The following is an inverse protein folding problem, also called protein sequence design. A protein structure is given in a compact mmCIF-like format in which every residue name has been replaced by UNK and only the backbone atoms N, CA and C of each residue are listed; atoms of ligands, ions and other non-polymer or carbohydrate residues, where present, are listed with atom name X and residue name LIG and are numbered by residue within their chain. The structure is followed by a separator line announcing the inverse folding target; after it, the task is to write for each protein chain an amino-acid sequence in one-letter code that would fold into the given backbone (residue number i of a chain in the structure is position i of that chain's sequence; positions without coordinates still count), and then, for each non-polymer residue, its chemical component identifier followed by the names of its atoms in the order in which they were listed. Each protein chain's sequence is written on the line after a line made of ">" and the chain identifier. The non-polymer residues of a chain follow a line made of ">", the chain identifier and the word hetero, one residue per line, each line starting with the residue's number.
data_IF_089343488417
#
_entry.id   IF_089343488417
#
_cell.length_a   1.000
_cell.length_b   1.000
_cell.length_c   1.000
_cell.angle_alpha   90.00
_cell.angle_beta   90.00
_cell.angle_gamma   90.00
#
_symmetry.space_group_name_H-M   'P 1'
#
loop_
_entity.id
_entity.type
_entity.pdbx_description
1 polymer ?
#
# COMPACT_ATOMS: atom_id res chain seq x y z
N UNK A 1 -11.91 30.06 37.17
CA UNK A 1 -10.87 29.73 36.75
C UNK A 1 -9.93 29.00 36.75
N UNK A 2 -9.21 28.46 35.35
CA UNK A 2 -8.60 27.26 36.07
C UNK A 2 -7.11 27.53 36.93
N UNK A 3 -7.22 26.52 37.87
CA UNK A 3 -6.14 26.24 38.97
C UNK A 3 -4.34 26.29 38.90
N UNK A 4 -3.50 26.96 39.06
CA UNK A 4 -2.64 26.62 38.71
C UNK A 4 -2.15 25.54 38.82
N UNK A 5 -2.98 24.22 39.53
CA UNK A 5 -2.19 23.27 39.37
C UNK A 5 -3.07 22.61 37.88
N UNK A 6 -3.91 22.50 37.16
CA UNK A 6 -4.67 22.15 36.40
C UNK A 6 -3.61 22.64 35.14
N UNK A 7 -3.05 24.16 35.08
CA UNK A 7 -2.24 24.54 34.34
C UNK A 7 -1.14 23.93 34.17
N UNK A 8 -0.65 23.25 35.72
CA UNK A 8 1.09 22.07 35.44
C UNK A 8 0.51 21.11 35.52
N UNK A 9 -0.66 20.57 35.27
CA UNK A 9 -1.06 19.24 35.01
C UNK A 9 -1.09 19.37 33.54
N UNK A 10 -1.62 20.28 33.05
CA UNK A 10 -2.28 20.11 31.24
C UNK A 10 -0.47 20.20 30.81
N UNK A 11 0.41 21.39 31.01
CA UNK A 11 1.62 21.85 30.40
C UNK A 11 2.95 19.96 31.09
N UNK A 12 2.72 19.57 31.64
CA UNK A 12 3.20 18.18 31.81
C UNK A 12 2.91 17.20 30.70
N UNK A 13 1.59 16.96 30.77
CA UNK A 13 0.50 16.02 29.68
C UNK A 13 1.31 16.28 28.48
N UNK A 14 1.15 17.87 28.08
CA UNK A 14 0.98 18.51 26.70
C UNK A 14 3.11 18.00 26.64
N UNK A 15 4.07 18.60 27.41
CA UNK A 15 5.33 18.20 27.13
C UNK A 15 5.76 16.32 26.67
N UNK A 16 4.74 15.74 27.54
CA UNK A 16 4.81 13.92 27.35
C UNK A 16 4.66 13.52 25.91
N UNK A 17 3.57 14.48 25.97
CA UNK A 17 3.39 14.18 24.37
C UNK A 17 3.64 14.52 23.02
N UNK A 18 4.51 15.73 23.39
CA UNK A 18 5.73 16.41 22.29
C UNK A 18 6.69 15.28 22.30
N UNK A 19 7.05 15.04 23.14
CA UNK A 19 8.12 13.83 23.54
C UNK A 19 8.02 12.67 22.57
N UNK A 20 6.75 11.94 22.43
CA UNK A 20 6.20 10.46 22.26
C UNK A 20 6.18 11.18 20.46
N UNK A 21 5.55 11.72 20.67
CA UNK A 21 5.27 12.43 18.63
C UNK A 21 6.75 12.99 18.14
N UNK A 22 8.03 13.49 18.96
CA UNK A 22 9.04 13.49 18.52
C UNK A 22 9.76 12.28 17.95
N UNK A 23 9.69 11.44 19.00
CA UNK A 23 9.99 10.08 18.59
C UNK A 23 9.57 8.92 17.49
N UNK A 24 7.97 9.22 17.51
CA UNK A 24 7.30 8.75 16.60
C UNK A 24 7.98 9.53 15.27
N UNK A 25 8.03 10.51 14.68
CA UNK A 25 8.85 11.50 13.51
C UNK A 25 9.66 10.69 13.47
N UNK A 26 10.79 10.31 14.31
CA UNK A 26 12.54 10.15 14.27
C UNK A 26 12.50 8.25 13.81
N UNK A 27 11.33 7.63 14.56
CA UNK A 27 11.24 6.21 13.77
C UNK A 27 10.74 6.38 12.68
N UNK A 28 9.80 7.00 12.13
CA UNK A 28 9.19 7.13 10.93
C UNK A 28 10.07 7.77 9.65
N UNK A 29 10.70 8.58 10.10
CA UNK A 29 11.53 9.22 8.88
C UNK A 29 13.05 7.90 8.56
N UNK A 30 13.64 7.81 9.89
CA UNK A 30 14.45 6.72 9.29
C UNK A 30 13.78 4.85 8.44
N UNK A 31 12.48 4.93 8.95
CA UNK A 31 11.61 3.96 8.29
C UNK A 31 11.60 4.32 6.50
N UNK A 32 11.20 5.95 6.44
CA UNK A 32 10.98 5.89 4.83
C UNK A 32 11.82 6.36 3.94
N UNK A 33 13.20 6.42 4.83
CA UNK A 33 14.29 6.65 4.15
C UNK A 33 14.75 5.15 3.53
N UNK A 34 15.10 4.17 4.86
CA UNK A 34 15.36 2.63 4.21
C UNK A 34 14.19 2.42 3.13
N UNK A 35 13.01 2.43 3.25
CA UNK A 35 11.84 1.87 2.24
C UNK A 35 12.27 3.28 0.54
N UNK A 36 12.55 4.33 0.89
CA UNK A 36 13.27 5.21 -0.41
C UNK A 36 14.26 4.07 -1.03
N UNK A 37 15.09 3.80 0.02
CA UNK A 37 16.62 3.37 -0.53
C UNK A 37 16.41 2.02 -1.39
N UNK A 38 15.70 1.26 -0.66
CA UNK A 38 15.38 -0.49 -1.42
C UNK A 38 14.18 0.33 -2.66
N UNK A 39 13.32 1.37 -2.81
CA UNK A 39 12.58 1.78 -4.22
C UNK A 39 13.61 2.28 -5.21
N UNK A 40 14.60 3.34 -4.48
CA UNK A 40 15.87 3.61 -5.63
C UNK A 40 16.36 2.60 -6.11
N UNK A 41 17.21 1.57 -5.37
CA UNK A 41 17.73 0.42 -5.88
C UNK A 41 16.92 -0.21 -7.19
N UNK A 42 15.89 0.07 -6.60
CA UNK A 42 14.75 -1.38 -7.66
C UNK A 42 14.58 -0.49 -8.44
N UNK A 43 14.34 0.51 -8.96
CA UNK A 43 14.27 1.46 -9.99
C UNK A 43 14.82 1.08 -11.25
N UNK A 44 16.26 0.64 -11.34
CA UNK A 44 17.15 0.68 -12.56
C UNK A 44 16.53 -0.69 -12.95
N UNK A 45 16.77 -1.78 -12.34
CA UNK A 45 16.48 -3.18 -12.25
C UNK A 45 14.94 -3.16 -13.19
N UNK A 46 13.98 -2.86 -12.99
CA UNK A 46 12.13 -2.23 -13.16
C UNK A 46 12.35 -1.68 -15.00
N UNK A 47 13.04 -0.91 -14.61
CA UNK A 47 13.23 0.36 -15.86
C UNK A 47 13.78 -0.92 -17.10
N UNK A 48 14.76 -1.41 -16.96
CA UNK A 48 15.93 -2.31 -17.59
C UNK A 48 14.71 -3.45 -18.04
N UNK A 49 14.24 -4.01 -17.42
CA UNK A 49 13.02 -5.47 -17.46
C UNK A 49 12.16 -4.53 -18.42
N UNK A 50 11.25 -3.65 -18.04
CA UNK A 50 10.21 -3.51 -19.01
C UNK A 50 10.45 -2.69 -20.26
N UNK A 51 11.76 -1.97 -20.24
CA UNK A 51 12.29 -1.49 -21.93
C UNK A 51 12.55 -2.97 -22.81
N UNK A 52 13.10 -3.96 -22.28
CA UNK A 52 13.81 -5.09 -22.88
C UNK A 52 12.27 -6.12 -23.09
N UNK A 53 11.44 -6.76 -22.53
CA UNK A 53 9.92 -6.64 -22.28
C UNK A 53 9.03 -6.01 -23.59
N UNK A 54 9.36 -4.53 -23.54
CA UNK A 54 8.49 -3.90 -24.45
C UNK A 54 9.33 -3.84 -26.25
N UNK A 55 11.01 -4.35 -26.18
CA UNK A 55 11.37 -3.73 -27.23
C UNK A 55 11.34 -5.77 -27.61
N UNK A 56 11.28 -6.46 -27.08
CA UNK A 56 10.78 -8.20 -27.80
C UNK A 56 9.52 -8.41 -27.80
N UNK A 57 8.03 -7.55 -27.28
CA UNK A 57 7.05 -7.51 -27.67
C UNK A 57 7.15 -7.27 -29.22
N UNK A 58 7.60 -5.55 -29.07
CA UNK A 58 7.57 -5.02 -30.54
C UNK A 58 8.45 -5.36 -31.53
N UNK A 59 8.93 -6.29 -31.55
CA UNK A 59 9.70 -7.36 -32.78
C UNK A 59 9.39 -8.41 -33.30
N UNK A 60 8.61 -8.93 -31.98
CA UNK A 60 8.52 -10.19 -31.97
C UNK A 60 6.82 -10.74 -32.75
N UNK A 61 6.62 -9.44 -33.66
CA UNK A 61 4.96 -9.33 -34.43
C UNK A 61 4.02 -10.41 -33.82
N UNK A 62 3.65 -11.32 -34.40
CA UNK A 62 2.45 -12.14 -33.76
C UNK A 62 3.05 -12.45 -32.64
N UNK A 63 2.96 -12.86 -31.38
CA UNK A 63 3.39 -13.25 -30.35
C UNK A 63 2.21 -14.11 -29.35
N UNK A 64 2.15 -15.03 -29.88
CA UNK A 64 0.99 -15.67 -28.91
C UNK A 64 1.09 -16.59 -27.77
N UNK A 65 0.59 -15.37 -26.59
CA UNK A 65 1.06 -15.76 -25.01
C UNK A 65 0.06 -15.65 -24.21
N UNK A 66 -0.50 -16.27 -23.18
CA UNK A 66 -1.48 -16.15 -22.33
C UNK A 66 -1.66 -14.59 -21.61
N UNK A 67 -0.39 -14.28 -21.10
CA UNK A 67 -0.72 -12.77 -20.50
C UNK A 67 -0.55 -11.64 -21.78
N UNK A 68 -0.62 -12.20 -22.72
CA UNK A 68 -0.89 -10.94 -23.73
C UNK A 68 -2.26 -11.02 -24.44
N UNK A 69 -3.01 -12.04 -24.26
CA UNK A 69 -4.93 -12.23 -24.89
C UNK A 69 -4.92 -11.55 -24.20
N UNK A 70 -5.92 -10.69 -24.02
CA UNK A 70 -7.67 -10.33 -23.65
C UNK A 70 -8.54 -11.11 -22.93
N UNK A 71 -8.46 -11.18 -21.95
CA UNK A 71 -9.36 -11.78 -20.94
C UNK A 71 -10.59 -11.30 -21.33
N UNK A 72 -11.79 -12.36 -21.86
CA UNK A 72 -13.11 -12.09 -22.05
C UNK A 72 -14.50 -11.94 -20.92
N UNK A 73 -13.31 -12.12 -19.58
CA UNK A 73 -13.99 -11.75 -18.47
C UNK A 73 -14.43 -10.22 -18.25
N UNK A 74 -15.43 -9.85 -18.01
CA UNK A 74 -16.13 -8.67 -17.76
C UNK A 74 -15.74 -8.31 -16.20
N UNK A 75 -15.07 -9.55 -15.55
CA UNK A 75 -14.21 -8.64 -14.08
C UNK A 75 -12.82 -8.20 -14.32
N UNK A 76 -12.68 -7.56 -13.16
CA UNK A 76 -11.24 -7.09 -13.33
C UNK A 76 -10.42 -6.98 -11.88
N UNK A 77 -9.29 -7.68 -11.74
CA UNK A 77 -8.46 -7.96 -10.66
C UNK A 77 -7.85 -6.27 -10.38
N UNK A 78 -8.41 -5.82 -8.84
CA UNK A 78 -7.76 -4.67 -8.96
C UNK A 78 -6.60 -4.76 -7.77
N UNK A 79 -5.46 -4.97 -7.64
CA UNK A 79 -4.66 -4.91 -6.49
C UNK A 79 -4.61 -3.59 -5.91
N UNK A 80 -5.00 -3.17 -4.34
CA UNK A 80 -5.01 -2.17 -3.12
C UNK A 80 -3.98 -1.93 -2.15
N UNK A 81 -3.54 -1.29 -2.40
CA UNK A 81 -1.74 -1.30 -1.38
C UNK A 81 -2.66 -0.02 -0.39
N UNK A 82 -2.52 -0.47 0.70
CA UNK A 82 -2.74 0.37 1.97
C UNK A 82 -1.74 0.01 3.17
N UNK A 83 -2.32 1.31 3.84
CA UNK A 83 -1.36 0.73 5.26
C UNK A 83 -2.31 -0.15 6.12
N UNK A 84 -1.17 -0.62 7.10
CA UNK A 84 -1.62 -1.69 8.12
C UNK A 84 -2.26 -0.88 9.17
N UNK A 85 -1.76 -0.08 9.52
CA UNK A 85 -2.36 1.09 10.74
C UNK A 85 -2.31 2.03 10.67
N UNK A 86 -3.64 2.89 11.02
CA UNK A 86 -3.90 4.39 11.12
C UNK A 86 -2.43 5.27 11.06
N UNK A 87 -3.04 6.95 10.79
CA UNK A 87 -1.87 7.92 11.28
C UNK A 87 -1.29 8.12 9.94
N UNK A 88 -1.75 7.43 8.53
CA UNK A 88 -1.27 7.86 7.44
C UNK A 88 -1.91 8.97 6.90
N UNK A 89 -2.51 9.96 7.61
CA UNK A 89 -3.13 11.02 6.64
C UNK A 89 -4.14 10.70 5.73
N UNK A 90 -4.28 11.32 5.11
CA UNK A 90 -5.60 11.00 4.10
C UNK A 90 -4.97 10.34 2.99
N UNK A 91 -4.15 8.97 2.81
CA UNK A 91 -3.84 8.27 1.89
C UNK A 91 -4.66 7.08 1.89
N UNK A 92 -4.92 6.03 2.92
CA UNK A 92 -6.10 5.17 2.72
C UNK A 92 -7.39 5.38 2.35
N UNK A 93 -8.19 6.51 2.91
CA UNK A 93 -8.92 7.05 1.99
C UNK A 93 -8.95 7.59 1.00
N UNK A 94 -8.30 8.16 0.28
CA UNK A 94 -7.82 8.56 -0.97
C UNK A 94 -7.60 7.50 -2.23
N UNK A 95 -7.24 6.57 -1.29
CA UNK A 95 -7.02 5.35 -2.16
C UNK A 95 -8.74 5.09 -2.40
N UNK A 96 -9.40 4.31 -1.12
CA UNK A 96 -10.71 3.96 -1.42
C UNK A 96 -11.39 4.97 -2.25
N UNK A 97 -11.21 6.68 -2.11
CA UNK A 97 -12.31 7.08 -3.24
C UNK A 97 -11.89 7.27 -4.61
N UNK A 98 -10.42 6.93 -5.09
CA UNK A 98 -10.26 6.54 -6.40
C UNK A 98 -11.46 5.13 -6.78
N UNK A 99 -11.00 3.67 -6.11
CA UNK A 99 -11.93 2.85 -6.14
C UNK A 99 -13.41 3.16 -6.17
N UNK A 100 -14.05 4.07 -5.28
CA UNK A 100 -15.44 4.18 -5.04
C UNK A 100 -16.24 5.03 -6.04
N UNK A 101 -15.28 6.22 -6.18
CA UNK A 101 -15.77 6.92 -7.87
C UNK A 101 -15.09 6.91 -8.85
N UNK A 102 -14.51 5.58 -9.22
CA UNK A 102 -14.77 4.89 -10.99
C UNK A 102 -15.38 4.80 -11.25
N UNK A 103 -14.92 4.34 -12.29
CA UNK A 103 -16.23 3.93 -13.41
C UNK A 103 -16.56 2.08 -13.46
N UNK A 104 -15.95 1.86 -12.31
CA UNK A 104 -16.12 0.51 -12.56
C UNK A 104 -17.72 0.42 -11.32
N UNK A 105 -18.39 -1.25 -11.74
CA UNK A 105 -19.57 -1.82 -11.16
C UNK A 105 -18.88 -2.54 -9.92
N UNK A 106 -19.33 -2.40 -8.56
CA UNK A 106 -18.54 -3.47 -7.47
C UNK A 106 -18.63 -4.73 -8.10
N UNK A 107 -19.85 -5.32 -9.17
CA UNK A 107 -20.36 -6.26 -9.10
C UNK A 107 -18.94 -7.11 -10.15
N UNK A 108 -18.13 -6.34 -10.95
CA UNK A 108 -17.14 -6.20 -11.72
C UNK A 108 -15.57 -6.55 -11.71
N UNK A 109 -15.51 -5.97 -9.81
CA UNK A 109 -14.32 -6.06 -9.11
C UNK A 109 -13.80 -6.74 -8.04
N UNK A 110 -12.47 -7.73 -8.36
CA UNK A 110 -12.10 -8.82 -7.82
C UNK A 110 -10.97 -7.76 -6.92
N UNK A 111 -10.74 -7.86 -5.69
CA UNK A 111 -10.13 -6.75 -4.64
C UNK A 111 -9.24 -7.61 -3.88
N UNK A 112 -7.76 -7.04 -4.72
CA UNK A 112 -6.84 -8.22 -3.65
C UNK A 112 -6.15 -7.22 -2.65
N UNK A 113 -6.57 -7.02 -1.24
CA UNK A 113 -6.14 -6.05 -0.71
C UNK A 113 -4.66 -6.34 -0.10
N UNK A 114 -3.70 -5.48 -0.23
CA UNK A 114 -2.35 -5.54 0.49
C UNK A 114 -2.94 -4.31 1.66
N UNK A 115 -2.27 -4.92 2.57
CA UNK A 115 -2.65 -3.69 3.93
C UNK A 115 -4.18 -3.55 4.87
N UNK A 116 -4.20 -4.02 6.03
CA UNK A 116 -5.62 -4.27 6.44
C UNK A 116 -6.78 -3.23 6.51
N UNK A 117 -5.39 -1.93 6.23
CA UNK A 117 -6.92 -0.41 6.48
C UNK A 117 -8.11 -0.67 5.08
N UNK A 118 -7.11 -0.99 3.78
CA UNK A 118 -7.84 -1.06 2.88
C UNK A 118 -8.86 -2.33 3.11
N UNK A 119 -8.60 -3.22 3.38
CA UNK A 119 -9.82 -4.41 3.88
C UNK A 119 -11.00 -3.80 4.52
N UNK A 120 -10.30 -3.33 5.65
CA UNK A 120 -11.83 -2.84 6.97
C UNK A 120 -12.18 -1.87 5.86
N UNK A 121 -11.87 -1.05 5.06
CA UNK A 121 -12.51 0.68 4.77
C UNK A 121 -13.14 -0.18 3.26
N UNK A 122 -12.93 -0.89 2.77
CA UNK A 122 -13.38 -1.45 1.04
C UNK A 122 -14.56 -2.74 1.43
N UNK A 123 -14.40 -3.80 2.57
CA UNK A 123 -15.49 -4.66 3.77
C UNK A 123 -16.39 -3.47 3.73
N UNK A 124 -16.37 -2.97 4.52
CA UNK A 124 -17.88 -1.87 4.73
C UNK A 124 -18.12 -0.92 4.12
N UNK A 125 -17.73 -1.02 2.82
CA UNK A 125 -18.52 -0.52 1.60
C UNK A 125 -19.09 -1.16 0.85
N UNK A 126 -18.83 -2.64 1.23
CA UNK A 126 -19.76 -3.94 0.13
C UNK A 126 -18.75 -4.52 -0.51
N UNK A 127 -17.58 -4.42 -0.89
CA UNK A 127 -17.39 -4.79 -1.71
C UNK A 127 -16.21 -6.04 -1.68
N UNK A 128 -16.17 -6.90 -2.84
CA UNK A 128 -15.71 -8.38 -3.01
C UNK A 128 -13.96 -8.49 -2.85
N UNK A 129 -13.62 -9.14 -1.20
CA UNK A 129 -12.61 -8.92 -1.51
C UNK A 129 -12.28 -10.42 -1.39
N UNK A 130 -11.16 -10.88 -2.63
CA UNK A 130 -10.64 -12.47 -3.13
C UNK A 130 -9.85 -13.03 -2.08
N UNK A 131 -8.49 -11.81 -1.76
CA UNK A 131 -7.71 -12.31 -0.98
C UNK A 131 -7.36 -10.84 -0.35
N UNK A 132 -6.59 -11.13 0.95
CA UNK A 132 -6.14 -10.12 2.00
C UNK A 132 -4.67 -10.72 2.37
N UNK A 133 -3.71 -9.62 2.10
CA UNK A 133 -2.61 -10.12 2.13
C UNK A 133 -2.01 -8.90 3.42
N UNK A 134 -2.66 -8.85 4.56
CA UNK A 134 -1.95 -7.66 5.74
C UNK A 134 -0.81 -8.13 6.18
N UNK A 135 0.23 -8.87 6.04
CA UNK A 135 1.28 -9.12 6.44
C UNK A 135 2.31 -8.62 5.72
N UNK A 136 2.11 -8.61 3.83
CA UNK A 136 2.50 -8.11 2.57
C UNK A 136 2.56 -6.53 3.29
N UNK A 137 2.85 -6.24 4.11
CA UNK A 137 3.32 -4.70 4.28
C UNK A 137 4.59 -4.43 2.88
N UNK A 138 4.57 -2.99 2.81
CA UNK A 138 5.90 -3.18 1.95
C UNK A 138 6.84 -2.65 2.51
N UNK A 139 6.84 -3.09 3.75
CA UNK A 139 8.26 -3.42 4.23
C UNK A 139 8.69 -5.01 4.26
N UNK A 140 7.29 -5.70 4.05
CA UNK A 140 8.23 -6.68 4.43
C UNK A 140 8.45 -7.76 2.56
N UNK A 141 8.23 -6.84 1.62
CA UNK A 141 8.45 -7.49 0.19
C UNK A 141 9.91 -7.17 -0.19
N UNK A 142 10.64 -6.59 0.46
CA UNK A 142 11.99 -6.73 0.33
C UNK A 142 12.83 -7.49 1.25
N UNK A 143 12.16 -9.00 2.02
CA UNK A 143 13.29 -9.51 2.77
C UNK A 143 13.04 -10.62 1.61
N UNK A 144 14.28 -11.46 0.63
CA UNK A 144 14.53 -12.39 0.00
C UNK A 144 14.05 -13.95 1.02
N UNK A 145 14.23 -13.33 2.35
CA UNK A 145 14.74 -15.05 3.49
C UNK A 145 12.94 -15.17 3.14
N UNK A 146 12.03 -14.76 3.33
CA UNK A 146 10.78 -15.50 3.20
C UNK A 146 10.16 -15.84 2.14
N UNK A 147 10.53 -16.04 0.87
CA UNK A 147 10.17 -16.80 -0.53
C UNK A 147 10.85 -18.00 0.05
N UNK A 148 11.52 -18.31 0.76
CA UNK A 148 11.87 -19.88 0.66
C UNK A 148 11.37 -20.91 1.71
N UNK A 149 10.17 -20.15 1.94
CA UNK A 149 8.99 -20.97 2.98
C UNK A 149 8.10 -21.42 2.30
N UNK A 150 7.95 -20.96 1.17
CA UNK A 150 6.45 -21.49 0.15
C UNK A 150 7.31 -22.37 -0.68
N UNK A 151 7.57 -23.42 -0.44
CA UNK A 151 7.88 -24.61 -1.36
C UNK A 151 7.42 -26.23 -0.57
#
# INVERSE_FOLDING_TARGET
>A
MASMRDIKRRKSSITSTQQITKAMKLVSTVKLQKARAHAEATDPYFNYMYRTVSSMLAKSGNLEHPYLKAGDSPRKAVVVLTSNRGLAGGYNSNIVKLITHGDFKKEELDIYAVGAKGEELLTSKGYHIVESAPELSLIHISEPTRLRCIS
#
